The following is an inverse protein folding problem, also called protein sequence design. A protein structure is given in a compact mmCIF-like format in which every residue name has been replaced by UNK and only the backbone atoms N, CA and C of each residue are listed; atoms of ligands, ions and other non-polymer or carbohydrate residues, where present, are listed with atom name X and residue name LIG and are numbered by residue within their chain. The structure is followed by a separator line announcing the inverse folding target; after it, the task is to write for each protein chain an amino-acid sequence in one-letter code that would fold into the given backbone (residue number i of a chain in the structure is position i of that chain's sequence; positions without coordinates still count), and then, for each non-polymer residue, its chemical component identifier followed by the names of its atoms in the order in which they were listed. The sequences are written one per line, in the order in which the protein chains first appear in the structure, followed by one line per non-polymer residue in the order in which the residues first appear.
data_IF_309973903575
#
_entry.id   IF_309973903575
#
_cell.length_a   1.000
_cell.length_b   1.000
_cell.length_c   1.000
_cell.angle_alpha   90.00
_cell.angle_beta   90.00
_cell.angle_gamma   90.00
#
_symmetry.space_group_name_H-M   'P 1'
#
loop_
_entity.id
_entity.type
_entity.pdbx_description
1 polymer ?
#
# COMPACT_ATOMS: atom_id res chain seq x y z
N UNK A 1 -16.14 14.39 -10.81
CA UNK A 1 -17.10 12.95 -10.99
C UNK A 1 -17.78 13.07 -10.02
N UNK A 2 -19.22 13.57 -9.52
CA UNK A 2 -19.99 14.03 -8.51
C UNK A 2 -20.05 11.74 -8.01
N UNK A 3 -20.09 11.49 -7.01
CA UNK A 3 -20.25 10.32 -6.16
C UNK A 3 -21.60 9.60 -6.48
N UNK A 4 -22.66 10.18 -7.33
CA UNK A 4 -23.82 9.35 -7.43
C UNK A 4 -23.14 8.88 -9.16
N UNK A 5 -22.00 9.57 -9.45
CA UNK A 5 -21.71 8.61 -11.04
C UNK A 5 -20.78 7.23 -10.95
N UNK A 6 -19.93 7.65 -9.72
CA UNK A 6 -19.25 6.18 -9.09
C UNK A 6 -19.82 4.92 -8.91
N UNK A 7 -19.80 4.01 -10.28
CA UNK A 7 -20.72 2.45 -9.97
C UNK A 7 -19.44 1.89 -10.57
N UNK A 8 -18.85 1.24 -8.98
CA UNK A 8 -18.20 0.25 -9.17
C UNK A 8 -18.38 -1.00 -9.37
N UNK A 9 -17.31 -2.06 -10.48
CA UNK A 9 -18.29 -3.21 -10.80
C UNK A 9 -17.75 -4.37 -9.58
N UNK A 10 -18.80 -5.53 -9.24
CA UNK A 10 -18.05 -6.44 -8.25
C UNK A 10 -17.34 -7.60 -9.14
N UNK A 11 -16.84 -8.05 -8.28
CA UNK A 11 -16.01 -9.17 -8.88
C UNK A 11 -16.88 -10.31 -9.10
N UNK A 12 -16.73 -11.14 -10.43
CA UNK A 12 -17.75 -12.33 -10.82
C UNK A 12 -17.17 -13.24 -9.98
N UNK A 13 -18.42 -13.69 -9.67
CA UNK A 13 -18.30 -15.03 -8.76
C UNK A 13 -18.42 -16.17 -9.24
N UNK A 14 -18.10 -16.95 -9.67
CA UNK A 14 -18.14 -18.59 -9.45
C UNK A 14 -17.86 -19.39 -7.93
N UNK A 15 -19.14 -20.00 -7.30
CA UNK A 15 -19.10 -20.40 -6.16
C UNK A 15 -18.40 -19.73 -4.98
N UNK A 16 -17.27 -20.00 -4.34
CA UNK A 16 -16.77 -19.38 -3.02
C UNK A 16 -15.31 -19.08 -4.36
N UNK A 17 -14.91 -18.72 -5.58
CA UNK A 17 -14.05 -18.07 -6.38
C UNK A 17 -14.82 -16.83 -6.81
N UNK A 18 -13.84 -15.88 -6.75
CA UNK A 18 -13.91 -14.53 -7.26
C UNK A 18 -13.10 -13.70 -8.11
N UNK A 19 -13.91 -13.21 -9.12
CA UNK A 19 -12.58 -12.63 -10.33
C UNK A 19 -12.59 -11.53 -10.84
N UNK A 20 -11.18 -10.95 -10.88
CA UNK A 20 -11.10 -9.34 -11.22
C UNK A 20 -11.58 -9.36 -13.00
N UNK A 21 -12.42 -8.97 -12.95
CA UNK A 21 -13.04 -8.40 -14.61
C UNK A 21 -12.53 -6.79 -15.11
N UNK A 22 -12.32 -5.86 -14.13
CA UNK A 22 -11.64 -4.48 -14.37
C UNK A 22 -10.59 -4.26 -14.03
N UNK A 23 -9.45 -4.72 -15.13
CA UNK A 23 -7.77 -4.52 -14.90
C UNK A 23 -7.55 -3.32 -15.53
N UNK A 24 -6.77 -2.89 -14.68
CA UNK A 24 -5.36 -2.04 -15.63
C UNK A 24 -4.28 -2.90 -15.51
N UNK A 25 -3.38 -2.33 -17.07
CA UNK A 25 -2.24 -2.73 -17.68
C UNK A 25 -1.48 -2.20 -16.07
N UNK A 26 -0.38 -3.16 -16.10
CA UNK A 26 1.25 -2.14 -15.65
C UNK A 26 1.55 -1.47 -16.39
N UNK A 27 2.02 -0.02 -16.71
CA UNK A 27 2.61 1.05 -17.01
C UNK A 27 3.44 1.11 -16.03
N UNK A 28 4.49 0.60 -16.21
CA UNK A 28 5.81 0.61 -15.31
C UNK A 28 6.70 2.22 -15.62
N UNK A 29 6.88 2.91 -14.30
CA UNK A 29 7.80 4.08 -14.82
C UNK A 29 9.15 3.42 -14.02
N UNK A 30 10.25 3.63 -14.14
CA UNK A 30 11.30 3.25 -13.39
C UNK A 30 11.65 4.42 -12.11
N UNK A 31 12.04 3.38 -11.28
CA UNK A 31 12.15 4.10 -9.67
C UNK A 31 13.80 4.49 -9.45
N UNK A 32 13.93 5.84 -9.46
CA UNK A 32 15.14 6.17 -8.99
C UNK A 32 15.94 5.55 -7.74
N UNK A 33 17.09 5.03 -8.03
CA UNK A 33 18.23 4.60 -6.82
C UNK A 33 18.26 5.42 -5.56
N UNK A 34 17.83 6.55 -5.72
CA UNK A 34 17.78 7.49 -4.22
C UNK A 34 16.40 7.33 -3.70
N UNK A 35 14.96 6.88 -3.87
CA UNK A 35 14.36 6.58 -3.62
C UNK A 35 14.36 5.22 -3.17
N UNK A 36 15.20 4.09 -3.38
CA UNK A 36 15.05 3.20 -3.22
C UNK A 36 16.76 2.83 -2.00
N UNK A 37 17.21 3.65 -2.16
CA UNK A 37 18.16 3.68 -1.08
C UNK A 37 17.32 4.62 0.42
N UNK A 38 16.55 5.40 0.36
CA UNK A 38 15.87 6.18 1.07
C UNK A 38 14.97 4.65 1.94
N UNK A 39 13.83 4.27 1.26
CA UNK A 39 13.27 2.93 1.78
C UNK A 39 13.73 1.83 1.69
N UNK A 40 14.89 1.74 1.24
CA UNK A 40 15.77 0.56 2.34
C UNK A 40 16.03 0.97 3.70
N UNK A 41 16.81 2.13 3.56
CA UNK A 41 17.01 2.53 5.12
C UNK A 41 16.09 2.75 6.21
N UNK A 42 14.99 3.08 5.85
CA UNK A 42 13.46 3.63 6.84
C UNK A 42 13.21 1.57 6.81
N UNK A 43 13.14 1.10 5.80
CA UNK A 43 12.92 -0.17 6.40
C UNK A 43 13.38 -0.98 7.07
N UNK A 44 14.98 -0.91 6.84
CA UNK A 44 15.90 -1.48 8.34
C UNK A 44 16.04 -1.08 9.50
N UNK A 45 15.70 0.38 9.45
CA UNK A 45 15.98 1.04 10.79
C UNK A 45 14.32 0.53 11.53
N UNK A 46 13.51 0.39 10.76
CA UNK A 46 12.49 -0.44 11.96
C UNK A 46 12.24 -1.58 12.14
N UNK A 47 13.42 -2.38 11.00
CA UNK A 47 13.33 -3.65 11.46
C UNK A 47 14.16 -4.01 12.34
N UNK A 48 15.75 -4.50 11.69
CA UNK A 48 16.54 -5.03 11.67
C UNK A 48 17.81 -4.12 12.71
N UNK A 49 17.53 -2.65 12.18
CA UNK A 49 18.25 -1.82 13.13
C UNK A 49 17.52 -1.30 14.15
N UNK A 50 16.26 -2.16 14.51
CA UNK A 50 15.60 -1.93 15.92
C UNK A 50 15.69 -0.71 16.40
N UNK A 51 14.86 0.69 15.76
CA UNK A 51 14.88 1.99 15.78
C UNK A 51 13.16 2.10 15.77
N UNK A 52 12.64 1.09 15.60
CA UNK A 52 11.23 1.71 14.99
C UNK A 52 10.57 0.34 15.73
N UNK A 53 9.51 0.29 16.46
CA UNK A 53 8.41 -1.16 17.07
C UNK A 53 7.31 -1.43 16.39
N UNK A 54 7.39 -2.87 15.67
CA UNK A 54 6.30 -3.04 15.03
C UNK A 54 5.34 -4.02 15.67
N UNK A 55 4.20 -4.09 15.67
CA UNK A 55 2.89 -4.71 16.22
C UNK A 55 3.44 -6.05 15.25
N UNK A 56 3.60 -7.48 16.37
CA UNK A 56 3.90 -8.93 15.70
C UNK A 56 2.99 -9.36 15.08
N UNK A 57 1.63 -8.97 15.59
CA UNK A 57 0.23 -10.13 14.51
C UNK A 57 -0.30 -9.02 13.64
N UNK A 58 -1.01 -9.25 12.23
CA UNK A 58 -2.05 -8.73 11.95
C UNK A 58 -3.07 -8.71 12.43
N UNK A 59 -3.63 -7.89 12.60
CA UNK A 59 -5.40 -7.41 13.04
C UNK A 59 -6.02 -9.08 12.47
N UNK A 60 -6.29 -9.95 13.11
CA UNK A 60 -7.26 -11.02 12.57
C UNK A 60 -6.60 -12.16 11.99
N UNK A 61 -4.52 -11.93 11.61
CA UNK A 61 -4.19 -13.22 11.25
C UNK A 61 -3.33 -13.84 11.93
N UNK A 62 -3.50 -15.34 12.39
CA UNK A 62 -2.77 -16.12 12.73
C UNK A 62 -1.06 -16.73 12.62
N UNK A 63 -0.76 -15.75 11.96
CA UNK A 63 1.08 -15.56 11.54
C UNK A 63 1.98 -14.73 12.30
N UNK A 64 2.62 -15.39 12.93
CA UNK A 64 3.64 -14.45 13.55
C UNK A 64 4.51 -14.03 12.36
N UNK A 65 5.07 -12.66 12.17
CA UNK A 65 5.85 -12.48 10.96
C UNK A 65 6.97 -12.34 11.37
N UNK A 66 7.93 -13.46 10.49
CA UNK A 66 9.16 -13.00 10.43
C UNK A 66 9.78 -11.58 10.18
N UNK A 67 11.28 -11.08 10.30
CA UNK A 67 11.53 -9.74 10.44
C UNK A 67 11.90 -9.31 8.58
N UNK A 68 12.40 -10.60 7.92
CA UNK A 68 12.24 -10.20 6.46
C UNK A 68 10.96 -9.84 5.29
N UNK A 69 9.77 -10.71 6.41
CA UNK A 69 8.78 -10.00 5.88
C UNK A 69 8.17 -8.74 6.80
N UNK A 70 8.47 -8.91 7.68
CA UNK A 70 7.88 -7.36 7.97
C UNK A 70 9.34 -5.81 7.18
N UNK A 71 10.39 -6.35 7.19
CA UNK A 71 11.23 -5.85 5.97
C UNK A 71 10.86 -5.20 4.71
N UNK A 72 10.51 -6.91 4.14
CA UNK A 72 9.55 -6.33 2.93
C UNK A 72 8.33 -5.53 2.83
N UNK A 73 7.33 -5.55 3.66
CA UNK A 73 6.30 -4.89 3.92
C UNK A 73 6.76 -3.45 3.96
N UNK A 74 7.30 -2.98 4.60
CA UNK A 74 8.14 -2.01 5.08
C UNK A 74 8.45 -1.29 4.33
N UNK A 75 9.37 -1.71 3.52
CA UNK A 75 10.15 -1.16 2.06
C UNK A 75 9.27 -0.88 0.96
N UNK A 76 8.39 -1.77 0.73
CA UNK A 76 7.08 -1.78 -0.55
C UNK A 76 6.19 -0.50 -0.18
N UNK A 77 6.07 -0.36 1.41
CA UNK A 77 4.82 0.55 1.78
C UNK A 77 5.65 2.25 1.71
N UNK A 78 6.98 2.32 2.40
CA UNK A 78 7.65 3.40 2.29
C UNK A 78 8.10 3.56 0.88
N UNK A 79 8.57 3.13 0.23
CA UNK A 79 8.80 2.84 -1.81
C UNK A 79 7.35 3.66 -2.60
N UNK A 80 6.40 2.82 -2.08
CA UNK A 80 5.08 3.59 -2.57
C UNK A 80 5.01 4.62 -2.48
N UNK A 81 4.91 5.36 -1.02
CA UNK A 81 4.85 6.74 -0.72
C UNK A 81 5.74 7.74 -1.21
N UNK A 82 6.93 7.47 -1.66
CA UNK A 82 8.07 7.96 -2.15
C UNK A 82 7.98 7.97 -3.80
N UNK A 83 7.40 7.26 -4.25
CA UNK A 83 7.24 7.09 -5.67
C UNK A 83 5.67 8.15 -6.12
N UNK A 84 4.52 7.77 -5.26
CA UNK A 84 3.28 8.72 -5.40
C UNK A 84 3.68 9.89 -5.37
N UNK A 85 4.63 10.58 -4.38
CA UNK A 85 5.17 12.00 -3.79
C UNK A 85 5.92 12.47 -4.86
N UNK A 86 7.04 11.60 -5.51
CA UNK A 86 7.79 12.08 -6.46
C UNK A 86 6.66 12.26 -8.05
N UNK A 87 5.88 11.48 -8.16
CA UNK A 87 5.07 12.00 -9.24
C UNK A 87 4.01 13.01 -9.29
N UNK A 88 3.68 13.01 -8.00
CA UNK A 88 2.72 14.04 -7.57
C UNK A 88 3.85 15.90 -7.64
N UNK A 89 4.80 15.55 -6.89
CA UNK A 89 5.36 16.86 -6.87
C UNK A 89 5.70 17.07 -8.53
N UNK A 90 6.65 16.07 -8.96
CA UNK A 90 6.64 16.34 -10.59
C UNK A 90 5.68 16.87 -11.12
N UNK A 91 4.45 16.37 -11.01
CA UNK A 91 3.15 17.79 -11.39
C UNK A 91 2.88 18.36 -11.23
N UNK A 92 4.05 19.36 -10.23
CA UNK A 92 3.46 20.51 -9.52
C UNK A 92 2.50 20.22 -8.31
N UNK A 93 2.37 19.60 -7.93
CA UNK A 93 1.48 19.73 -6.02
C UNK A 93 2.72 19.87 -5.61
N UNK A 94 2.13 21.01 -4.36
CA UNK A 94 2.74 21.26 -3.47
C UNK A 94 2.70 19.75 -2.22
N UNK A 95 3.33 19.50 -2.32
CA UNK A 95 3.27 17.76 -1.32
C UNK A 95 4.68 17.40 -1.06
N UNK A 96 4.86 17.53 0.36
CA UNK A 96 5.93 17.50 1.25
C UNK A 96 6.78 15.88 1.12
N UNK A 97 7.65 15.96 1.04
CA UNK A 97 8.16 14.47 1.08
C UNK A 97 8.04 12.93 2.21
N UNK A 98 7.90 12.05 2.00
CA UNK A 98 7.49 11.08 3.04
C UNK A 98 8.41 11.34 4.12
N UNK A 99 7.91 11.57 5.46
CA UNK A 99 8.65 11.48 6.71
C UNK A 99 9.07 10.04 6.84
N UNK A 100 10.78 9.98 7.21
CA UNK A 100 11.66 8.78 7.09
C UNK A 100 12.18 8.70 9.33
N UNK A 101 11.34 9.74 9.83
CA UNK A 101 11.57 9.69 11.63
C UNK A 101 10.94 8.15 11.72
N UNK A 102 11.71 7.86 12.75
CA UNK A 102 11.68 6.58 13.79
C UNK A 102 11.15 6.80 14.60
N UNK A 103 10.14 6.75 15.23
CA UNK A 103 9.51 7.23 16.68
C UNK A 103 9.16 6.09 17.26
N UNK A 104 9.85 6.39 18.96
CA UNK A 104 9.28 5.06 19.67
C UNK A 104 7.64 4.75 19.76
N UNK A 105 6.99 3.84 20.34
CA UNK A 105 5.65 3.54 20.51
C UNK A 105 4.82 4.69 20.95
N UNK A 106 4.11 5.62 20.23
CA UNK A 106 2.59 5.74 20.04
C UNK A 106 2.71 7.26 19.21
N UNK A 107 3.83 7.27 18.43
CA UNK A 107 3.90 8.89 17.44
C UNK A 107 3.95 8.06 15.67
N UNK A 108 2.96 7.28 15.25
CA UNK A 108 3.06 7.32 13.83
C UNK A 108 2.55 8.23 12.88
N UNK A 109 3.45 8.51 12.08
CA UNK A 109 3.18 9.28 11.07
C UNK A 109 1.50 9.69 10.47
N UNK A 110 0.92 10.87 10.97
CA UNK A 110 -0.76 10.75 10.85
C UNK A 110 -1.62 10.95 9.88
N UNK A 111 -0.83 10.44 8.98
CA UNK A 111 -0.80 10.15 7.35
C UNK A 111 0.23 9.56 6.85
N UNK A 112 -0.19 8.90 5.71
CA UNK A 112 1.30 8.87 4.52
C UNK A 112 1.45 9.64 3.71
N UNK A 113 0.54 10.76 3.00
CA UNK A 113 0.67 11.65 2.68
C UNK A 113 -0.12 12.99 2.63
N UNK A 114 0.31 14.33 2.10
CA UNK A 114 -0.70 15.41 2.17
C UNK A 114 -0.35 16.66 1.09
N UNK A 115 -1.06 16.49 0.66
CA UNK A 115 -0.91 17.71 -0.53
C UNK A 115 -2.01 18.56 -0.45
N UNK A 116 -1.53 19.76 -0.57
CA UNK A 116 -2.76 21.30 -0.73
C UNK A 116 -3.73 21.11 0.98
N UNK A 117 -3.34 20.32 1.75
CA UNK A 117 -4.09 20.01 3.01
C UNK A 117 -4.91 18.70 2.93
N UNK A 118 -4.64 18.34 1.92
CA UNK A 118 -5.63 16.52 1.28
C UNK A 118 -4.88 15.48 1.97
N UNK A 119 -5.25 14.59 3.01
CA UNK A 119 -4.66 13.89 3.51
C UNK A 119 -4.60 12.22 2.32
N UNK A 120 -3.66 11.74 1.98
CA UNK A 120 -3.65 10.34 1.10
C UNK A 120 -3.33 9.38 1.64
N UNK A 121 -4.33 8.40 1.67
CA UNK A 121 -4.15 7.12 2.01
C UNK A 121 -2.99 6.18 0.67
N UNK A 122 -2.04 5.82 1.03
CA UNK A 122 -1.29 5.30 0.08
C UNK A 122 -1.15 3.42 0.38
N UNK A 123 -1.94 3.08 -0.86
CA UNK A 123 -1.53 1.52 -0.65
C UNK A 123 -0.83 0.51 -1.75
N UNK A 124 0.38 0.09 -1.25
CA UNK A 124 0.87 -0.53 -2.24
C UNK A 124 0.46 -2.02 -2.18
N UNK A 125 1.27 -2.74 -3.68
CA UNK A 125 1.08 -3.86 -4.06
C UNK A 125 1.91 -4.21 -4.68
N UNK A 126 1.88 -5.58 -5.26
CA UNK A 126 2.95 -6.27 -6.07
C UNK A 126 2.10 -5.54 -7.76
N UNK A 127 2.74 -5.50 -8.57
CA UNK A 127 2.51 -4.94 -9.93
C UNK A 127 1.58 -5.55 -10.55
N UNK A 128 1.54 -6.83 -10.47
CA UNK A 128 0.36 -7.78 -11.19
C UNK A 128 -0.86 -7.79 -10.08
N UNK A 129 -1.12 -7.08 -9.13
CA UNK A 129 -2.25 -6.93 -8.22
C UNK A 129 -2.86 -5.97 -9.09
N UNK A 130 -5.00 -6.29 -9.19
CA UNK A 130 -5.58 -5.29 -9.81
C UNK A 130 -6.61 -4.82 -8.59
N UNK A 131 -6.45 -5.21 -7.59
CA UNK A 131 -7.01 -4.71 -6.33
C UNK A 131 -6.35 -4.09 -5.01
N UNK A 132 -7.28 -2.59 -4.93
CA UNK A 132 -6.64 -2.47 -3.59
C UNK A 132 -7.01 -2.95 -2.91
N UNK A 133 -6.77 -3.70 -1.57
CA UNK A 133 -7.53 -4.19 -0.54
C UNK A 133 -7.33 -3.53 1.07
N UNK A 134 -8.65 -3.32 1.90
CA UNK A 134 -8.84 -2.94 2.89
C UNK A 134 -9.04 -4.49 4.14
N UNK A 135 -8.23 -4.90 5.06
CA UNK A 135 -8.70 -5.18 5.76
C UNK A 135 -9.92 -5.29 7.01
N UNK A 136 -10.98 -5.91 6.68
CA UNK A 136 -11.79 -5.56 7.05
C UNK A 136 -12.21 -5.26 8.58
N UNK A 137 -11.13 -5.35 9.78
CA UNK A 137 -11.26 -5.42 11.11
C UNK A 137 -10.49 -4.10 11.12
N UNK A 138 -9.61 -3.28 10.12
CA UNK A 138 -9.12 -1.99 9.92
C UNK A 138 -9.86 -0.89 9.91
N UNK A 139 -10.75 -1.08 9.16
CA UNK A 139 -11.78 -0.48 8.27
C UNK A 139 -13.03 -0.26 9.14
N UNK A 140 -14.08 1.12 9.02
CA UNK A 140 -15.45 1.68 9.29
C UNK A 140 -16.04 1.47 8.02
N UNK A 141 -17.32 2.19 8.24
CA UNK A 141 -18.11 1.96 7.05
C UNK A 141 -17.86 3.56 6.51
N UNK A 142 -17.54 4.54 7.21
CA UNK A 142 -17.10 5.43 6.47
C UNK A 142 -15.35 5.52 6.19
N UNK A 143 -14.88 4.50 5.65
CA UNK A 143 -13.86 4.28 5.07
C UNK A 143 -12.88 5.25 6.65
N UNK A 144 -12.65 5.65 7.68
CA UNK A 144 -12.16 5.44 8.69
C UNK A 144 -11.35 4.32 9.40
N UNK A 145 -9.90 4.50 9.79
CA UNK A 145 -8.64 3.73 9.68
C UNK A 145 -9.15 3.72 11.08
N UNK A 146 -9.76 2.60 11.83
CA UNK A 146 -9.95 1.97 13.00
C UNK A 146 -8.85 2.28 14.78
N UNK A 147 -7.74 1.66 13.85
CA UNK A 147 -6.69 1.78 14.88
C UNK A 147 -5.84 2.92 15.52
N UNK A 148 -6.10 3.96 14.61
CA UNK A 148 -5.94 5.40 15.01
C UNK A 148 -7.10 6.44 15.96
N UNK A 149 -8.17 5.46 16.04
CA UNK A 149 -9.25 6.47 16.39
C UNK A 149 -9.31 6.93 17.97
N UNK A 150 -8.27 6.85 18.98
CA UNK A 150 -8.40 6.95 20.43
C UNK A 150 -7.78 8.27 20.47
N UNK A 151 -6.81 8.97 19.59
CA UNK A 151 -6.30 10.02 19.98
C UNK A 151 -6.48 11.13 19.11
N UNK A 152 -6.88 10.31 17.74
CA UNK A 152 -7.20 11.44 16.51
C UNK A 152 -8.19 10.55 15.65
N UNK A 153 -9.20 10.74 15.10
CA UNK A 153 -9.75 10.25 14.06
C UNK A 153 -8.90 10.24 12.77
N UNK A 154 -8.24 9.43 11.95
CA UNK A 154 -7.68 9.65 11.19
C UNK A 154 -8.39 9.61 9.80
N UNK A 155 -9.09 10.57 9.68
CA UNK A 155 -9.99 10.48 7.92
C UNK A 155 -8.39 10.86 6.97
N UNK A 156 -8.58 10.03 6.29
CA UNK A 156 -8.15 10.66 4.36
C UNK A 156 -9.06 11.06 3.61
N UNK A 157 -8.79 11.88 2.57
CA UNK A 157 -9.34 12.40 1.81
C UNK A 157 -9.28 11.54 0.71
N UNK A 158 -8.05 10.81 0.37
CA UNK A 158 -8.10 10.34 -0.51
C UNK A 158 -7.73 8.70 -0.53
N UNK A 159 -7.16 7.96 -1.69
CA UNK A 159 -6.78 6.78 -1.35
C UNK A 159 -6.02 6.23 -2.55
N UNK A 160 -4.77 6.01 -2.73
CA UNK A 160 -4.59 5.70 -4.04
C UNK A 160 -3.77 4.70 -3.81
N UNK A 161 -3.53 3.92 -5.15
CA UNK A 161 -2.80 2.42 -5.00
C UNK A 161 -1.99 2.92 -6.01
N UNK A 162 -0.82 2.33 -5.29
CA UNK A 162 0.65 2.20 -6.10
C UNK A 162 1.06 0.57 -6.40
N UNK A 163 1.53 0.35 -8.02
CA UNK A 163 2.11 -1.10 -7.53
C UNK A 163 3.34 -1.28 -8.11
N UNK A 164 4.47 -1.97 -7.34
CA UNK A 164 5.87 -2.11 -7.52
C UNK A 164 6.22 -2.96 -8.47
N UNK A 165 7.13 -3.72 -8.86
CA UNK A 165 8.06 -4.37 -9.41
C UNK A 165 9.71 -4.59 -9.19
N UNK A 166 10.01 -5.24 -9.13
CA UNK A 166 9.64 -6.99 -8.90
C UNK A 166 8.55 -6.99 -7.37
N UNK A 167 8.56 -8.26 -7.38
CA UNK A 167 7.67 -8.82 -6.79
C UNK A 167 9.07 -8.72 -5.51
N UNK A 168 8.52 -7.74 -4.52
CA UNK A 168 9.60 -7.59 -3.21
C UNK A 168 9.64 -8.67 -2.23
N UNK A 169 8.41 -9.34 -2.12
CA UNK A 169 8.12 -10.53 -1.25
C UNK A 169 8.78 -11.86 -1.87
N UNK A 170 8.54 -11.83 -2.83
CA UNK A 170 9.37 -13.50 -3.84
C UNK A 170 11.01 -12.72 -3.53
N UNK A 171 10.76 -11.42 -3.60
CA UNK A 171 12.91 -11.28 -3.72
C UNK A 171 13.07 -11.74 -2.44
N UNK A 172 13.20 -10.99 -1.86
CA UNK A 172 13.40 -11.18 -0.31
C UNK A 172 13.07 -12.48 0.68
N UNK A 173 12.06 -13.48 -0.14
CA UNK A 173 11.93 -14.72 0.72
C UNK A 173 13.04 -15.43 0.05
N UNK A 174 13.39 -15.47 -1.20
CA UNK A 174 14.11 -16.05 -2.10
C UNK A 174 16.16 -15.60 -1.23
N UNK A 175 16.59 -14.63 -0.66
CA UNK A 175 17.01 -13.92 -0.02
C UNK A 175 17.15 -14.07 1.78
N UNK A 176 15.99 -14.84 1.90
CA UNK A 176 15.87 -14.66 3.53
C UNK A 176 17.09 -14.59 4.34
N UNK A 177 17.57 -14.11 5.42
CA UNK A 177 18.34 -14.68 6.36
C UNK A 177 18.55 -16.08 6.78
N UNK A 178 19.35 -16.81 6.91
CA UNK A 178 19.77 -17.78 7.49
C UNK A 178 19.47 -17.60 9.37
N UNK A 179 19.30 -18.52 9.97
CA UNK A 179 19.05 -18.81 11.43
C UNK A 179 20.38 -18.34 11.84
N UNK A 180 20.40 -17.14 12.74
CA UNK A 180 21.56 -16.33 13.39
C UNK A 180 22.58 -15.62 12.59
N UNK A 181 22.33 -15.20 11.29
CA UNK A 181 22.55 -14.64 10.53
C UNK A 181 22.53 -12.91 10.99
N UNK A 182 23.30 -12.11 11.27
CA UNK A 182 23.84 -10.83 10.97
C UNK A 182 23.55 -9.93 10.14
N UNK A 183 22.08 -9.54 9.82
CA UNK A 183 21.92 -8.63 8.93
C UNK A 183 21.85 -6.91 8.73
N UNK A 184 22.53 -7.05 7.48
CA UNK A 184 23.13 -5.22 7.78
C UNK A 184 22.34 -4.25 6.59
N UNK A 185 22.72 -3.22 6.27
CA UNK A 185 22.15 -2.42 5.13
C UNK A 185 23.31 -2.92 3.69
N UNK A 186 24.68 -3.41 4.62
CA UNK A 186 25.59 -3.91 3.33
C UNK A 186 25.09 -5.26 3.02
N UNK A 187 24.70 -5.84 3.50
CA UNK A 187 23.84 -6.81 3.18
C UNK A 187 22.48 -7.05 2.09
N UNK A 188 21.74 -6.37 2.30
CA UNK A 188 20.42 -5.92 1.96
C UNK A 188 20.72 -5.36 0.62
N UNK A 189 21.55 -4.12 0.56
CA UNK A 189 21.48 -3.20 -0.76
C UNK A 189 21.94 -3.99 -2.05
N UNK A 190 22.77 -5.06 -1.75
CA UNK A 190 23.15 -5.81 -3.09
C UNK A 190 21.52 -6.63 -3.61
N UNK A 191 20.86 -7.11 -2.70
CA UNK A 191 19.80 -7.36 -3.24
C UNK A 191 18.69 -6.57 -3.27
N UNK A 192 18.69 -5.56 -3.74
CA UNK A 192 17.56 -4.36 -4.04
C UNK A 192 18.33 -3.51 -5.25
N UNK A 193 19.39 -2.84 -5.02
CA UNK A 193 20.28 -2.64 -5.91
C UNK A 193 20.57 -3.43 -7.46
N UNK A 194 20.38 -4.60 -8.06
CA UNK A 194 21.00 -5.56 -8.54
C UNK A 194 19.56 -5.70 -9.44
N UNK A 195 18.27 -5.71 -9.15
CA UNK A 195 16.85 -5.41 -9.49
C UNK A 195 16.11 -4.41 -10.43
N UNK A 196 15.66 -4.70 -11.21
CA UNK A 196 15.30 -3.14 -12.35
C UNK A 196 13.84 -3.06 -11.80
N UNK A 197 13.91 -1.80 -11.01
CA UNK A 197 12.63 -1.71 -10.27
C UNK A 197 11.67 -0.75 -11.05
N UNK A 198 10.36 -1.22 -10.66
CA UNK A 198 9.45 -0.01 -11.72
C UNK A 198 8.43 0.40 -10.77
N UNK A 199 7.27 1.39 -10.94
CA UNK A 199 6.19 1.33 -10.27
C UNK A 199 5.53 1.83 -11.34
N UNK A 200 4.09 1.49 -10.96
CA UNK A 200 2.80 2.60 -11.57
C UNK A 200 2.06 2.69 -10.75
N UNK A 201 0.81 3.73 -10.98
CA UNK A 201 -0.16 4.09 -10.22
C UNK A 201 -1.67 3.93 -11.24
N UNK A 202 -1.97 2.84 -10.53
CA UNK A 202 -3.11 2.58 -11.34
C UNK A 202 -4.29 3.75 -10.82
N UNK A 203 -4.45 4.48 -10.16
CA UNK A 203 -5.00 6.14 -9.64
C UNK A 203 -5.53 6.03 -8.37
N UNK A 204 -6.23 6.87 -7.91
CA UNK A 204 -6.61 7.13 -6.71
C UNK A 204 -8.52 7.20 -6.52
N UNK A 205 -8.56 6.95 -5.78
CA UNK A 205 -10.53 7.26 -4.98
C UNK A 205 -10.74 8.43 -4.28
N UNK A 206 -11.30 8.93 -3.91
CA UNK A 206 -11.99 9.96 -3.28
C UNK A 206 -12.23 8.93 -1.58
N UNK A 207 -12.29 9.06 -0.32
CA UNK A 207 -13.06 8.76 0.68
C UNK A 207 -14.53 7.86 0.51
N UNK A 208 -15.44 8.75 0.21
CA UNK A 208 -16.30 8.32 -0.54
C UNK A 208 -16.95 7.84 -1.01
N UNK A 209 -16.00 7.54 -2.20
CA UNK A 209 -16.54 6.52 -3.35
C UNK A 209 -15.10 5.08 -2.38
N UNK A 210 -14.50 5.20 -1.91
CA UNK A 210 -13.82 3.86 -0.82
C UNK A 210 -15.25 3.71 0.02
N UNK A 211 -15.82 4.54 0.58
CA UNK A 211 -16.85 4.00 1.61
C UNK A 211 -17.96 3.35 1.05
N UNK A 212 -18.33 3.90 0.02
CA UNK A 212 -19.22 3.00 -0.80
C UNK A 212 -18.95 1.85 -1.33
N UNK A 213 -17.42 1.45 -1.62
CA UNK A 213 -17.16 0.52 -1.55
C UNK A 213 -17.16 -0.84 -0.48
N UNK A 214 -16.70 -0.22 0.41
CA UNK A 214 -16.97 -0.73 1.86
C UNK A 214 -17.92 -1.62 2.03
N UNK A 215 -19.19 -0.70 2.22
CA UNK A 215 -20.31 -1.01 1.79
C UNK A 215 -20.89 -2.43 1.76
N UNK A 216 -20.54 -2.74 0.05
CA UNK A 216 -20.78 -2.90 -1.32
C UNK A 216 -19.72 -4.41 -1.47
N UNK A 217 -18.72 -4.45 -1.54
CA UNK A 217 -17.44 -4.80 -1.82
C UNK A 217 -16.81 -5.52 -0.89
N UNK A 218 -17.54 -7.16 -0.57
CA UNK A 218 -16.49 -8.05 0.44
C UNK A 218 -15.92 -8.95 -0.10
N UNK A 219 -14.63 -9.24 0.27
CA UNK A 219 -13.70 -10.94 -0.18
C UNK A 219 -13.56 -11.47 1.02
N UNK A 220 -14.51 -12.26 1.39
CA UNK A 220 -14.42 -13.63 2.59
C UNK A 220 -12.98 -13.68 2.72
N UNK A 221 -12.30 -13.96 4.49
CA UNK A 221 -11.56 -15.08 4.38
C UNK A 221 -11.94 -16.62 3.53
N UNK A 222 -10.65 -17.27 3.18
CA UNK A 222 -10.85 -18.27 2.87
C UNK A 222 -11.35 -18.26 1.31
N UNK A 223 -12.00 -17.33 0.75
CA UNK A 223 -12.55 -17.43 -0.58
C UNK A 223 -11.41 -17.48 -1.60
N UNK A 224 -11.49 -17.75 -2.82
CA UNK A 224 -10.01 -17.82 -3.77
C UNK A 224 -10.35 -16.79 -4.94
N UNK A 225 -9.58 -15.92 -4.39
CA UNK A 225 -9.00 -14.88 -5.89
C UNK A 225 -8.72 -15.41 -7.05
N UNK A 226 -9.26 -15.13 -8.40
CA UNK A 226 -8.97 -15.69 -9.30
C UNK A 226 -8.55 -16.80 -9.98
N UNK A 227 -10.08 -18.03 -8.72
CA UNK A 227 -9.34 -19.03 -7.91
C UNK A 227 -8.23 -20.04 -8.04
N UNK A 228 -7.33 -18.84 -7.35
CA UNK A 228 -6.00 -19.71 -7.15
C UNK A 228 -5.85 -19.29 -6.01
N UNK A 229 -5.68 -17.66 -5.41
CA UNK A 229 -4.94 -17.01 -4.35
C UNK A 229 -6.08 -17.47 -3.19
N UNK A 230 -5.64 -18.09 -2.11
CA UNK A 230 -6.85 -18.30 -0.55
C UNK A 230 -6.72 -17.05 -0.19
N UNK A 231 -7.51 -16.18 0.29
CA UNK A 231 -7.45 -14.81 0.99
C UNK A 231 -7.31 -15.42 2.44
N UNK A 232 -6.21 -14.84 3.07
CA UNK A 232 -6.06 -15.11 4.27
C UNK A 232 -7.02 -14.42 5.30
N UNK A 233 -7.27 -13.11 4.93
CA UNK A 233 -8.31 -12.36 6.02
C UNK A 233 -9.79 -12.07 4.86
N UNK A 234 -10.64 -11.25 5.66
CA UNK A 234 -11.68 -10.88 5.00
C UNK A 234 -11.40 -9.16 4.29
N UNK A 235 -11.47 -8.67 3.33
CA UNK A 235 -10.82 -7.44 2.92
C UNK A 235 -12.61 -7.01 2.01
N UNK A 236 -12.39 -5.61 2.47
CA UNK A 236 -13.13 -4.77 1.16
C UNK A 236 -12.06 -4.63 0.00
N UNK A 237 -12.77 -4.22 -0.91
CA UNK A 237 -11.64 -4.45 -2.22
C UNK A 237 -12.72 -3.44 -3.01
N UNK A 238 -11.76 -3.09 -4.05
CA UNK A 238 -11.50 -1.91 -5.28
C UNK A 238 -10.90 -2.81 -6.19
N UNK A 239 -11.27 -2.52 -7.71
CA UNK A 239 -10.85 -3.03 -8.51
C UNK A 239 -9.65 -1.74 -9.68
N UNK A 240 -8.88 -2.04 -10.25
CA UNK A 240 -7.69 -1.12 -10.23
C UNK A 240 -8.31 -0.60 -11.62
N UNK A 241 -10.03 -0.91 -12.36
CA UNK A 241 -10.27 -0.44 -13.59
C UNK A 241 -11.13 0.75 -12.87
N UNK A 242 -11.49 0.39 -11.54
CA UNK A 242 -12.48 1.61 -11.44
C UNK A 242 -11.88 2.97 -10.75
N UNK A 243 -10.52 2.78 -10.42
CA UNK A 243 -9.57 4.05 -9.69
C UNK A 243 -9.85 5.13 -11.09
N UNK A 244 -9.70 6.60 -10.83
CA UNK A 244 -9.56 7.92 -11.37
C UNK A 244 -7.98 8.13 -11.35
N UNK A 245 -8.04 9.36 -12.35
CA UNK A 245 -6.47 10.01 -12.60
C UNK A 245 -6.00 10.23 -11.78
N UNK A 246 -4.48 9.42 -11.28
CA UNK A 246 -4.09 10.28 -9.88
C UNK A 246 -3.56 11.60 -10.16
N UNK A 247 -3.59 12.23 -11.08
CA UNK A 247 -3.51 13.85 -11.16
C UNK A 247 -4.65 14.83 -10.58
N UNK A 248 -5.83 13.99 -10.89
CA UNK A 248 -7.37 14.62 -10.20
C UNK A 248 -7.24 14.91 -8.37
N UNK A 249 -6.15 14.66 -7.74
CA UNK A 249 -5.94 14.91 -6.32
C UNK A 249 -4.98 16.34 -6.93
N UNK A 250 -4.54 16.75 -7.58
CA UNK A 250 -3.85 18.19 -7.66
C UNK A 250 -5.22 18.97 -8.00
N UNK A 251 -5.67 19.95 -7.40
CA UNK A 251 -6.65 20.61 -7.64
C UNK A 251 -6.51 21.05 -8.91
N UNK A 252 -7.39 21.46 -10.21
CA UNK A 252 -7.16 22.06 -11.11
C UNK A 252 -6.52 23.68 -10.71
N UNK A 253 -5.03 23.80 -10.88
CA UNK A 253 -4.82 25.34 -10.84
C UNK A 253 -5.32 26.07 -12.40
N UNK A 254 -6.61 26.20 -12.16
CA UNK A 254 -6.60 27.60 -13.42
C UNK A 254 -5.11 28.98 -13.68
#
# INVERSE_FOLDING_TARGET
MPIHEFNPAPLTRQGDSFFINRKKTFQGIPVPDELLKRSLRFAFDMTYGQKGQHRPNRSGGDIQRDDWILFANTFQGKLAEFCLQSQLAGAGADIPEPDTETWALGQWDRYDLISDGKKINVKSAAYFSNLLLLEKHDWNDKAEYLPNMEDDPMFYDYFALVRIKPDIKTLFRKQRPKAGQIVTEKFIWPIVKNEIWQYDIPGQLPREAVAHCIQNQKLPKNALLNGRIRMDASNYYIQAGDFRNIHEIIGQKH
#
